data_IF_744965190073
#
_entry.id   IF_744965190073
#
_cell.length_a   1.000
_cell.length_b   1.000
_cell.length_c   1.000
_cell.angle_alpha   90.00
_cell.angle_beta   90.00
_cell.angle_gamma   90.00
#
_symmetry.space_group_name_H-M   'P 1'
#
loop_
_entity.id
_entity.type
_entity.pdbx_description
1 polymer ?
#
# COMPACT_ATOMS: atom_id res chain seq x y z
N UNK A 1 -6.18 -17.93 1.61
CA UNK A 1 -6.26 -18.18 -0.14
C UNK A 1 -7.52 -18.31 -0.47
N UNK A 2 -8.50 -18.77 0.13
CA UNK A 2 -9.58 -19.00 -0.39
C UNK A 2 -10.40 -18.00 -0.97
N UNK A 3 -10.27 -16.75 -0.36
CA UNK A 3 -11.31 -15.44 -1.00
C UNK A 3 -10.45 -15.12 -2.08
N UNK A 4 -8.97 -15.43 -2.01
CA UNK A 4 -8.30 -15.23 -3.28
C UNK A 4 -8.75 -15.93 -5.00
N UNK A 5 -9.01 -16.92 -4.36
CA UNK A 5 -9.09 -18.31 -5.23
C UNK A 5 -10.77 -17.71 -5.93
N UNK A 6 -11.86 -17.46 -5.05
CA UNK A 6 -13.24 -16.95 -5.36
C UNK A 6 -12.73 -15.80 -6.55
N UNK A 7 -11.95 -15.42 -6.36
CA UNK A 7 -11.96 -13.85 -7.34
C UNK A 7 -11.95 -14.43 -9.28
N UNK A 8 -10.64 -15.58 -9.29
CA UNK A 8 -10.59 -16.14 -10.23
C UNK A 8 -11.64 -17.08 -11.30
N UNK A 9 -11.97 -16.87 -12.59
CA UNK A 9 -12.61 -17.54 -13.30
C UNK A 9 -12.75 -18.95 -12.93
N UNK A 10 -13.50 -19.87 -13.61
CA UNK A 10 -13.34 -20.76 -13.14
C UNK A 10 -12.30 -22.53 -13.37
N UNK A 11 -11.80 -21.88 -14.88
CA UNK A 11 -10.74 -22.39 -15.18
C UNK A 11 -9.29 -22.16 -14.44
N UNK A 12 -9.20 -21.14 -13.81
CA UNK A 12 -8.05 -20.55 -13.64
C UNK A 12 -7.98 -21.10 -12.04
N UNK A 13 -9.12 -21.35 -11.66
CA UNK A 13 -9.19 -21.90 -10.64
C UNK A 13 -9.13 -23.27 -10.02
N UNK A 14 -9.55 -23.79 -11.17
CA UNK A 14 -9.51 -25.11 -11.22
C UNK A 14 -8.13 -26.00 -11.56
N UNK A 15 -7.28 -24.88 -12.04
CA UNK A 15 -5.82 -25.46 -12.36
C UNK A 15 -4.98 -24.86 -11.31
N UNK A 16 -5.22 -23.68 -10.47
CA UNK A 16 -4.69 -23.43 -9.04
C UNK A 16 -5.01 -24.39 -7.76
N UNK A 17 -6.09 -25.06 -7.82
CA UNK A 17 -6.55 -25.22 -6.67
C UNK A 17 -5.36 -26.78 -6.12
N UNK A 18 -4.91 -27.22 -7.21
CA UNK A 18 -4.05 -28.41 -6.82
C UNK A 18 -2.10 -28.04 -6.19
N UNK A 19 -2.29 -27.14 -6.27
CA UNK A 19 -1.06 -26.13 -5.75
C UNK A 19 -1.20 -25.06 -4.45
N UNK A 20 -2.34 -25.14 -3.70
CA UNK A 20 -2.57 -24.55 -2.28
C UNK A 20 -1.48 -24.15 -1.80
N UNK A 21 -0.49 -25.38 -1.55
CA UNK A 21 0.64 -25.06 -0.76
C UNK A 21 1.82 -23.99 -1.40
N UNK A 22 2.04 -23.95 -2.93
CA UNK A 22 2.56 -23.32 -3.36
C UNK A 22 2.05 -21.85 -3.63
N UNK A 23 0.72 -21.99 -3.90
CA UNK A 23 0.64 -20.59 -3.38
C UNK A 23 0.32 -19.68 -2.03
N UNK A 24 0.38 -20.43 -1.33
CA UNK A 24 0.68 -19.84 -0.05
C UNK A 24 1.94 -19.22 0.04
N UNK A 25 3.40 -19.96 -0.64
CA UNK A 25 4.62 -18.79 -0.27
C UNK A 25 4.65 -18.23 -1.34
N UNK A 26 3.88 -18.05 -2.91
CA UNK A 26 3.89 -17.08 -3.46
C UNK A 26 3.91 -15.59 -2.99
N UNK A 27 4.41 -14.75 -3.53
CA UNK A 27 4.30 -13.70 -3.46
C UNK A 27 3.53 -12.60 -4.52
N UNK A 28 3.87 -13.52 -5.92
CA UNK A 28 3.06 -13.33 -7.13
C UNK A 28 2.89 -14.03 -8.02
N UNK A 29 1.05 -14.30 -8.83
CA UNK A 29 1.18 -15.18 -9.68
C UNK A 29 1.48 -14.12 -11.08
N UNK A 30 2.25 -14.87 -11.97
CA UNK A 30 2.18 -14.27 -13.30
C UNK A 30 1.38 -14.83 -14.40
N UNK A 31 0.83 -14.64 -14.95
CA UNK A 31 -0.23 -15.09 -16.03
C UNK A 31 0.19 -14.59 -17.16
N UNK A 32 0.03 -15.19 -18.46
CA UNK A 32 0.46 -14.73 -19.73
C UNK A 32 0.18 -15.50 -20.40
N UNK A 33 -0.83 -15.11 -21.83
CA UNK A 33 -1.29 -15.78 -23.40
C UNK A 33 -0.38 -16.93 -23.47
N UNK A 34 -1.05 -18.38 -23.51
CA UNK A 34 -0.27 -19.03 -24.08
C UNK A 34 1.14 -19.82 -23.57
N UNK A 35 1.13 -19.22 -22.27
CA UNK A 35 2.32 -19.77 -21.08
C UNK A 35 1.68 -20.40 -20.03
N UNK A 36 2.29 -21.07 -19.21
CA UNK A 36 2.19 -21.65 -18.02
C UNK A 36 2.36 -20.88 -16.81
N UNK A 37 0.76 -20.83 -15.92
CA UNK A 37 1.01 -19.96 -14.86
C UNK A 37 2.09 -19.99 -13.70
N UNK A 38 2.50 -18.78 -13.47
CA UNK A 38 4.18 -18.41 -12.79
C UNK A 38 3.63 -18.04 -10.88
N UNK A 39 3.66 -19.53 -10.30
CA UNK A 39 3.78 -18.76 -8.92
C UNK A 39 5.36 -18.53 -8.37
N UNK A 40 5.58 -16.72 -8.12
CA UNK A 40 6.68 -16.39 -7.74
C UNK A 40 6.81 -16.12 -6.43
N UNK A 41 7.67 -16.69 -6.27
CA UNK A 41 8.19 -16.51 -4.24
C UNK A 41 9.32 -16.21 -4.12
N UNK A 42 10.12 -17.07 -3.10
CA UNK A 42 11.41 -17.16 -3.18
C UNK A 42 12.06 -18.36 -4.22
N UNK A 43 11.56 -19.12 -5.31
CA UNK A 43 11.94 -19.76 -6.14
C UNK A 43 10.61 -19.38 -7.44
N UNK A 44 10.22 -19.49 -8.27
CA UNK A 44 9.40 -20.01 -9.22
C UNK A 44 8.98 -21.41 -9.63
N UNK A 45 7.67 -21.31 -9.57
CA UNK A 45 6.81 -22.75 -9.76
C UNK A 45 6.09 -22.78 -10.94
N UNK A 46 6.25 -23.09 -12.23
CA UNK A 46 5.06 -23.45 -13.25
C UNK A 46 4.37 -24.12 -12.88
N UNK A 47 2.51 -23.82 -12.66
CA UNK A 47 1.38 -24.95 -12.64
C UNK A 47 1.48 -25.29 -14.35
N UNK A 48 1.62 -26.84 -14.15
CA UNK A 48 1.56 -27.57 -15.64
C UNK A 48 -0.11 -27.96 -15.84
N UNK A 49 -0.14 -28.21 -16.92
CA UNK A 49 -1.20 -28.31 -17.86
C UNK A 49 -2.12 -27.47 -17.99
N UNK A 50 -2.23 -26.19 -17.64
CA UNK A 50 -2.94 -25.09 -18.33
C UNK A 50 -1.84 -24.09 -18.94
N UNK A 51 -2.70 -23.71 -19.90
CA UNK A 51 -2.08 -23.00 -20.88
C UNK A 51 -3.18 -21.71 -21.15
N UNK A 52 -3.38 -20.41 -20.75
CA UNK A 52 -4.59 -19.71 -20.69
C UNK A 52 -4.74 -18.92 -22.19
N UNK A 53 -5.84 -18.93 -22.99
CA UNK A 53 -6.06 -18.33 -24.38
C UNK A 53 -6.23 -17.19 -24.12
N UNK A 54 -6.67 -16.17 -25.08
CA UNK A 54 -7.20 -15.17 -24.89
C UNK A 54 -8.63 -14.88 -24.68
N UNK A 55 -9.14 -15.77 -24.46
CA UNK A 55 -10.67 -15.43 -24.04
C UNK A 55 -10.63 -15.65 -22.59
N UNK A 56 -9.67 -16.68 -21.97
CA UNK A 56 -9.66 -16.82 -20.89
C UNK A 56 -8.85 -15.92 -19.80
N UNK A 57 -8.27 -15.12 -20.09
CA UNK A 57 -7.92 -13.93 -20.15
C UNK A 57 -8.55 -12.75 -19.63
N UNK A 58 -9.45 -12.79 -20.80
CA UNK A 58 -10.37 -11.75 -20.93
C UNK A 58 -11.53 -11.87 -19.40
N UNK A 59 -11.87 -13.50 -19.61
CA UNK A 59 -12.92 -13.78 -18.55
C UNK A 59 -12.50 -13.33 -17.62
N UNK A 60 -11.11 -13.88 -16.93
CA UNK A 60 -10.27 -13.41 -15.98
C UNK A 60 -10.44 -11.82 -15.50
N UNK A 61 -10.53 -11.03 -16.28
CA UNK A 61 -10.55 -9.94 -16.16
C UNK A 61 -11.53 -9.18 -15.78
N UNK A 62 -12.63 -9.94 -16.03
CA UNK A 62 -14.20 -9.68 -15.96
C UNK A 62 -14.06 -10.48 -14.55
N UNK A 63 -13.60 -11.49 -14.35
CA UNK A 63 -13.95 -11.67 -12.96
C UNK A 63 -13.43 -10.77 -11.40
N UNK A 64 -12.01 -10.36 -12.16
CA UNK A 64 -11.66 -9.50 -11.44
C UNK A 64 -12.07 -8.00 -11.17
N UNK A 65 -12.82 -8.01 -11.90
CA UNK A 65 -13.80 -6.25 -11.75
C UNK A 65 -15.16 -6.93 -11.56
N UNK A 66 -15.68 -8.02 -10.40
CA UNK A 66 -16.69 -8.38 -10.49
C UNK A 66 -17.96 -8.05 -11.33
N UNK A 67 -17.50 -9.03 -12.59
CA UNK A 67 -18.40 -8.15 -14.23
C UNK A 67 -18.57 -7.08 -14.33
N UNK A 68 -17.70 -5.67 -13.57
CA UNK A 68 -18.60 -4.66 -13.88
C UNK A 68 -17.03 -3.74 -14.39
N UNK A 69 -16.46 -3.99 -15.59
CA UNK A 69 -15.55 -3.18 -16.29
C UNK A 69 -15.50 -1.56 -15.67
N UNK A 70 -16.66 -1.02 -16.01
CA UNK A 70 -16.83 0.05 -16.03
C UNK A 70 -16.50 0.95 -14.99
N UNK A 71 -16.83 0.00 -13.60
CA UNK A 71 -16.25 0.71 -12.38
C UNK A 71 -14.53 0.79 -12.26
N UNK A 72 -14.50 -0.52 -12.85
CA UNK A 72 -12.60 -0.39 -12.86
C UNK A 72 -12.14 0.40 -13.82
N UNK A 73 -12.68 1.47 -14.77
CA UNK A 73 -12.23 1.84 -16.51
C UNK A 73 -10.96 2.64 -15.60
N UNK A 74 -10.95 3.59 -14.66
CA UNK A 74 -10.11 3.72 -14.02
C UNK A 74 -8.13 3.46 -14.02
N UNK A 75 -8.69 2.09 -12.79
CA UNK A 75 -7.99 1.40 -12.62
C UNK A 75 -7.15 0.84 -13.95
N UNK A 76 -8.08 0.68 -14.86
CA UNK A 76 -7.48 -0.36 -15.89
C UNK A 76 -6.71 0.69 -16.77
N UNK A 77 -6.88 1.85 -16.89
CA UNK A 77 -5.97 2.67 -17.70
C UNK A 77 -4.92 3.37 -17.12
N UNK A 78 -4.71 3.17 -15.64
CA UNK A 78 -3.28 2.90 -15.11
C UNK A 78 -3.10 1.72 -15.27
N UNK A 79 -3.00 0.95 -15.63
CA UNK A 79 -2.85 -0.35 -15.92
C UNK A 79 -2.62 -1.50 -14.78
N UNK A 80 -3.65 -1.11 -13.65
CA UNK A 80 -4.10 -2.02 -12.41
C UNK A 80 -5.21 -2.16 -12.29
N UNK A 81 -5.66 -3.51 -11.25
CA UNK A 81 -6.72 -3.56 -10.40
C UNK A 81 -6.63 -3.46 -9.20
N UNK A 82 -6.91 -3.10 -8.01
CA UNK A 82 -7.31 -3.54 -6.56
C UNK A 82 -8.35 -4.09 -6.24
N UNK A 83 -7.87 -5.42 -5.71
CA UNK A 83 -8.58 -6.68 -5.79
C UNK A 83 -8.82 -6.85 -4.41
N UNK A 84 -10.26 -7.68 -4.29
CA UNK A 84 -10.81 -7.99 -2.59
C UNK A 84 -9.39 -8.41 -1.88
N UNK A 85 -9.47 -8.25 -0.83
CA UNK A 85 -8.32 -8.44 -0.06
C UNK A 85 -6.93 -8.01 -0.13
N UNK A 86 -6.99 -6.71 -0.87
CA UNK A 86 -5.68 -6.12 -1.18
C UNK A 86 -5.23 -6.03 -1.94
N UNK A 87 -5.12 -7.83 -3.33
CA UNK A 87 -4.42 -8.17 -3.98
C UNK A 87 -4.45 -6.76 -4.63
N UNK A 88 -3.60 -6.78 -5.79
CA UNK A 88 -2.87 -5.75 -7.16
C UNK A 88 -2.68 -6.30 -8.41
N UNK A 89 -3.46 -6.29 -9.11
CA UNK A 89 -3.43 -7.12 -10.41
C UNK A 89 -2.68 -6.32 -11.71
N UNK A 90 -1.34 -6.08 -11.76
CA UNK A 90 -0.80 -5.34 -13.06
C UNK A 90 -1.43 -5.56 -14.31
N UNK A 91 -2.16 -5.40 -15.12
CA UNK A 91 -2.32 -5.40 -16.50
C UNK A 91 -1.46 -5.05 -17.83
N UNK A 92 -1.39 -6.66 -18.15
CA UNK A 92 -0.59 -5.52 -20.01
C UNK A 92 -1.23 -5.79 -20.71
N UNK A 93 -1.09 -5.29 -21.92
CA UNK A 93 -2.28 -6.28 -23.40
C UNK A 93 -1.92 -4.64 -24.50
N UNK A 94 -2.66 -5.13 -25.29
CA UNK A 94 -3.00 -3.65 -26.40
C UNK A 94 -3.44 -2.44 -26.06
N UNK A 95 -3.31 -1.23 -26.12
CA UNK A 95 -3.19 -0.12 -25.54
C UNK A 95 -3.80 0.99 -26.97
N UNK A 96 -5.24 0.96 -26.88
CA UNK A 96 -5.83 2.35 -27.33
C UNK A 96 -5.66 3.23 -26.98
N UNK A 97 -4.96 4.82 -27.76
CA UNK A 97 -4.24 5.63 -27.10
C UNK A 97 -4.69 7.19 -28.11
N UNK A 98 -5.23 7.81 -27.54
CA UNK A 98 -5.70 9.37 -28.21
C UNK A 98 -4.90 10.75 -27.49
N UNK A 99 -4.03 11.43 -28.70
CA UNK A 99 -3.64 12.27 -27.49
C UNK A 99 -2.30 11.80 -26.84
N UNK A 100 -1.52 10.84 -27.38
CA UNK A 100 -0.36 10.37 -26.54
C UNK A 100 -0.53 9.75 -25.17
N UNK A 101 -2.26 9.82 -25.12
CA UNK A 101 -2.41 9.04 -23.38
C UNK A 101 -3.26 7.72 -23.39
N UNK A 102 -3.64 7.04 -22.79
CA UNK A 102 -3.87 5.78 -23.11
C UNK A 102 -5.40 5.78 -22.64
N UNK A 103 -6.64 5.20 -23.71
CA UNK A 103 -7.96 5.48 -23.48
C UNK A 103 -8.72 4.16 -23.02
N UNK A 104 -7.86 3.23 -23.54
CA UNK A 104 -8.42 2.00 -23.09
C UNK A 104 -7.40 0.79 -23.55
N UNK A 105 -7.04 0.05 -22.41
CA UNK A 105 -6.84 -1.28 -22.72
C UNK A 105 -7.52 -2.65 -23.42
N UNK A 106 -7.26 -3.48 -23.93
CA UNK A 106 -7.83 -4.32 -24.68
C UNK A 106 -6.96 -5.74 -25.10
N UNK A 107 -7.05 -6.86 -25.35
CA UNK A 107 -6.47 -7.82 -25.97
C UNK A 107 -5.58 -8.31 -24.75
N UNK A 108 -5.87 -8.62 -23.57
CA UNK A 108 -5.02 -8.42 -22.42
C UNK A 108 -3.60 -10.11 -22.88
N UNK A 109 -2.30 -9.23 -22.66
CA UNK A 109 -1.50 -10.51 -23.12
C UNK A 109 -1.05 -11.22 -21.76
N UNK A 110 -0.71 -10.24 -20.55
CA UNK A 110 -0.53 -10.71 -19.59
C UNK A 110 -1.27 -9.72 -17.83
N UNK A 111 -1.17 -10.84 -17.04
CA UNK A 111 -1.33 -9.95 -15.68
C UNK A 111 -0.57 -10.52 -14.93
N UNK A 112 0.16 -9.67 -13.92
CA UNK A 112 0.88 -10.09 -12.52
C UNK A 112 0.04 -9.40 -11.37
N UNK A 113 -0.63 -10.33 -10.66
CA UNK A 113 -1.45 -10.34 -9.66
C UNK A 113 -0.24 -10.96 -8.20
N UNK A 114 -0.05 -9.73 -7.72
CA UNK A 114 1.05 -9.38 -6.29
C UNK A 114 -0.12 -9.63 -5.23
N UNK A 115 0.09 -10.67 -4.48
CA UNK A 115 -0.28 -11.42 -3.38
C UNK A 115 -0.18 -10.87 -2.21
N UNK A 116 -1.28 -9.85 -1.75
CA UNK A 116 -1.28 -8.72 -0.44
C UNK A 116 -0.96 -9.78 1.12
N UNK A 117 -0.24 -9.70 1.59
CA UNK A 117 0.00 -10.52 2.97
C UNK A 117 0.47 -9.31 4.46
N UNK A 118 -0.46 -9.85 5.12
CA UNK A 118 -0.58 -8.78 6.39
C UNK A 118 0.92 -9.68 7.20
N UNK A 119 1.71 -8.47 7.46
CA UNK A 119 3.02 -8.87 8.12
C UNK A 119 2.96 -8.55 9.17
N UNK A 120 3.50 -8.94 10.48
CA UNK A 120 3.64 -8.59 12.03
C UNK A 120 4.68 -7.83 12.05
N UNK A 121 4.78 -6.12 11.96
CA UNK A 121 5.53 -5.49 12.11
C UNK A 121 6.25 -5.60 14.10
N UNK A 122 7.62 -5.13 13.79
CA UNK A 122 8.39 -4.88 15.09
C UNK A 122 7.46 -4.80 16.30
N UNK A 123 7.87 -5.22 17.33
CA UNK A 123 7.19 -4.92 18.67
C UNK A 123 6.89 -3.14 18.90
N UNK A 124 8.66 -2.97 18.97
CA UNK A 124 8.95 -1.74 19.36
C UNK A 124 8.88 -0.78 18.88
N UNK A 125 8.16 -0.76 17.46
CA UNK A 125 7.08 0.17 16.44
C UNK A 125 6.35 0.84 17.70
N UNK A 126 5.39 0.54 17.81
CA UNK A 126 4.42 1.55 18.55
C UNK A 126 5.00 1.81 20.17
N UNK A 127 6.34 1.52 21.07
CA UNK A 127 6.65 2.19 21.60
C UNK A 127 7.63 3.31 21.06
N UNK A 128 8.15 3.65 19.97
CA UNK A 128 8.38 4.56 19.10
C UNK A 128 7.39 5.85 19.25
N UNK A 129 6.32 4.97 18.67
CA UNK A 129 4.54 5.75 18.75
C UNK A 129 4.07 6.81 19.27
N UNK A 130 3.79 5.56 20.33
CA UNK A 130 2.92 6.10 21.30
C UNK A 130 3.65 5.46 22.32
N UNK A 131 4.40 5.28 23.01
CA UNK A 131 4.93 5.52 24.33
C UNK A 131 4.29 6.00 25.39
N UNK A 132 4.16 4.94 26.46
CA UNK A 132 3.34 5.30 27.86
C UNK A 132 1.73 5.65 27.07
N UNK A 133 1.22 5.45 25.72
CA UNK A 133 0.03 6.32 25.77
C UNK A 133 0.18 7.84 25.26
N UNK A 134 1.39 8.40 25.41
CA UNK A 134 1.48 9.71 24.42
C UNK A 134 2.39 9.68 23.23
N UNK A 135 0.88 9.73 22.17
CA UNK A 135 1.17 10.06 20.76
C UNK A 135 2.34 10.99 20.63
N UNK A 136 3.14 10.29 19.53
CA UNK A 136 4.13 10.94 18.43
C UNK A 136 3.77 11.31 17.10
N UNK A 137 4.38 12.23 16.77
CA UNK A 137 4.09 11.97 14.97
C UNK A 137 5.69 11.75 15.03
N UNK A 138 5.65 10.46 13.92
CA UNK A 138 7.11 9.36 13.49
C UNK A 138 7.42 9.67 11.63
N UNK A 139 8.05 9.64 11.17
CA UNK A 139 9.06 9.51 9.89
C UNK A 139 9.21 8.04 9.82
N UNK A 140 8.97 7.77 8.86
CA UNK A 140 9.43 6.50 8.96
C UNK A 140 10.37 5.98 7.54
N UNK A 141 11.62 5.70 7.51
CA UNK A 141 12.23 5.52 6.87
C UNK A 141 12.88 4.60 6.13
N UNK A 142 12.52 4.14 4.53
CA UNK A 142 13.42 2.65 4.26
C UNK A 142 13.85 3.20 3.01
N UNK A 143 14.44 2.05 1.99
CA UNK A 143 14.72 1.68 0.94
C UNK A 143 13.41 0.91 0.49
N UNK A 144 12.97 1.10 -1.20
CA UNK A 144 12.10 0.38 -1.72
C UNK A 144 11.97 -1.10 -1.39
N UNK A 145 10.83 -1.58 -0.73
CA UNK A 145 10.18 -2.91 -0.28
C UNK A 145 11.00 -3.29 1.57
N UNK A 146 11.55 -1.82 2.14
CA UNK A 146 11.79 -2.04 3.34
C UNK A 146 10.47 -2.12 4.33
N UNK A 147 9.49 -2.11 4.10
CA UNK A 147 8.58 -2.53 4.69
C UNK A 147 7.25 -0.95 5.35
N UNK A 148 7.81 -0.10 4.96
CA UNK A 148 7.48 1.13 5.57
C UNK A 148 5.40 1.09 5.26
N UNK A 149 4.89 0.75 3.92
CA UNK A 149 3.80 0.48 4.05
C UNK A 149 2.99 -0.30 4.83
N UNK A 150 3.37 -1.43 5.12
CA UNK A 150 3.38 -2.21 6.12
C UNK A 150 3.39 -1.69 7.68
N UNK A 151 4.55 -1.39 8.00
CA UNK A 151 4.29 -1.05 9.01
C UNK A 151 3.58 0.18 9.59
N UNK A 152 3.50 1.41 8.35
CA UNK A 152 2.26 2.24 8.94
C UNK A 152 0.64 1.88 8.97
N UNK A 153 1.03 1.08 8.29
CA UNK A 153 -0.82 0.23 8.51
C UNK A 153 -1.41 -0.43 9.66
N UNK A 154 0.17 -1.28 9.97
CA UNK A 154 -0.12 -2.06 11.30
C UNK A 154 -0.22 -0.96 12.52
N UNK A 155 0.97 0.34 12.01
CA UNK A 155 0.58 1.05 13.25
C UNK A 155 -0.62 2.10 13.20
N UNK A 156 -1.56 2.12 12.47
CA UNK A 156 -2.94 3.05 12.47
C UNK A 156 -4.09 1.83 12.82
N UNK A 157 -3.60 0.42 12.49
CA UNK A 157 -4.62 -0.59 13.59
C UNK A 157 -4.24 -0.77 14.66
N UNK A 158 -3.07 -1.04 14.92
CA UNK A 158 -2.83 -0.65 16.68
C UNK A 158 -3.15 0.52 17.55
N UNK A 159 -3.15 1.56 16.68
CA UNK A 159 -3.52 3.08 17.29
C UNK A 159 -5.14 2.77 17.43
N UNK A 160 -5.88 2.36 16.31
CA UNK A 160 -7.37 2.56 16.61
C UNK A 160 -8.05 1.31 16.78
N UNK A 161 -7.51 0.31 16.98
CA UNK A 161 -7.93 -0.82 18.61
C UNK A 161 -7.59 -0.09 19.96
N UNK A 162 -6.63 0.59 20.08
CA UNK A 162 -7.04 1.59 21.56
C UNK A 162 -8.30 2.18 21.50
N UNK A 163 -8.47 2.83 20.58
CA UNK A 163 -9.83 3.84 20.56
C UNK A 163 -9.08 5.05 19.92
N UNK A 164 -7.81 5.04 19.46
CA UNK A 164 -7.59 6.56 18.95
C UNK A 164 -8.09 7.06 17.47
N UNK A 165 -8.24 7.96 17.28
CA UNK A 165 -9.63 8.03 15.93
C UNK A 165 -8.19 8.63 14.59
N UNK A 166 -8.08 7.82 14.00
CA UNK A 166 -6.60 7.94 12.74
C UNK A 166 -7.04 8.02 11.58
N UNK A 167 -6.80 8.95 10.70
CA UNK A 167 -7.29 9.54 9.61
C UNK A 167 -6.45 8.69 8.44
N UNK A 168 -6.51 8.06 7.63
CA UNK A 168 -5.35 7.49 6.36
C UNK A 168 -6.05 8.05 5.29
N UNK A 169 -4.93 8.46 4.68
CA UNK A 169 -4.83 9.17 3.27
C UNK A 169 -3.97 7.85 2.27
N UNK A 170 -4.78 7.53 1.70
CA UNK A 170 -4.18 6.09 0.90
C UNK A 170 -4.31 7.19 -0.68
N UNK A 171 -3.76 7.60 -0.86
CA UNK A 171 -3.70 8.06 -2.36
C UNK A 171 -3.25 6.59 -3.77
N UNK A 172 -2.32 5.65 -3.03
CA UNK A 172 -2.43 4.71 -4.32
C UNK A 172 -3.68 3.33 -3.82
N UNK A 173 -3.99 3.19 -2.98
CA UNK A 173 -4.92 1.99 -2.24
C UNK A 173 -3.90 0.97 -2.06
N UNK A 174 -2.22 1.06 -1.15
CA UNK A 174 -1.30 0.60 -0.81
C UNK A 174 -1.80 0.58 0.88
N UNK A 175 -2.11 1.48 1.46
CA UNK A 175 -2.28 1.42 2.86
C UNK A 175 -3.32 0.73 3.50
N UNK A 176 -5.36 0.59 2.83
CA UNK A 176 -6.01 0.21 2.88
C UNK A 176 -6.58 -0.67 2.17
N UNK A 177 -6.27 -0.58 1.21
CA UNK A 177 -6.77 -1.12 -0.58
C UNK A 177 -7.99 -1.13 -0.55
N UNK A 178 -8.91 0.06 -0.68
CA UNK A 178 -10.20 -0.35 -0.29
C UNK A 178 -10.67 -0.15 -2.14
N UNK A 179 -11.93 -1.30 -1.85
CA UNK A 179 -12.52 -1.65 -2.92
C UNK A 179 -14.35 -1.04 -2.10
N UNK A 180 -14.69 -0.50 -3.43
CA UNK A 180 -15.98 0.44 -3.10
C UNK A 180 -15.73 1.74 -1.92
N UNK A 181 -14.74 1.91 -1.48
CA UNK A 181 -14.57 2.56 -0.21
C UNK A 181 -14.88 1.67 0.88
N UNK A 182 -14.64 0.24 0.73
CA UNK A 182 -14.32 -0.50 1.86
C UNK A 182 -12.72 -0.83 1.85
N UNK A 183 -11.61 -0.96 3.03
CA UNK A 183 -11.33 -1.19 3.83
C UNK A 183 -10.58 -2.72 3.01
N UNK A 184 -9.59 -3.10 2.38
CA UNK A 184 -9.98 -5.03 2.13
C UNK A 184 -8.73 -5.15 3.29
N UNK A 185 -7.59 -4.19 3.97
CA UNK A 185 -6.73 -5.14 4.71
C UNK A 185 -7.15 -4.26 6.12
N UNK A 186 -7.07 -4.88 7.15
CA UNK A 186 -7.17 -4.50 8.51
C UNK A 186 -6.66 -3.11 8.66
N UNK A 187 -7.23 -2.39 9.32
CA UNK A 187 -7.03 -1.05 9.35
C UNK A 187 -7.00 -0.56 10.90
N UNK A 188 -8.05 -1.35 11.38
CA UNK A 188 -8.67 -1.19 12.79
C UNK A 188 -9.78 -0.03 12.86
N UNK A 189 -11.05 -0.73 14.00
CA UNK A 189 -12.00 -0.01 13.81
C UNK A 189 -12.59 1.49 13.92
N UNK A 190 -11.21 1.94 14.54
CA UNK A 190 -11.50 3.43 14.64
C UNK A 190 -10.64 4.29 13.62
N UNK A 191 -10.62 3.86 12.29
CA UNK A 191 -9.68 4.25 10.83
C UNK A 191 -10.57 4.50 9.87
N UNK A 192 -10.59 6.31 9.68
CA UNK A 192 -11.29 6.32 8.58
C UNK A 192 -10.40 6.73 7.07
N UNK A 193 -11.03 6.31 6.02
CA UNK A 193 -10.07 6.13 4.94
C UNK A 193 -10.53 6.81 3.76
N UNK A 194 -9.20 7.57 3.38
CA UNK A 194 -9.74 8.16 2.23
C UNK A 194 -8.69 7.86 0.86
N UNK A 195 -9.26 7.30 -0.09
CA UNK A 195 -8.50 6.81 -0.86
C UNK A 195 -8.73 8.00 -2.52
N UNK A 196 -8.03 7.17 -3.59
CA UNK A 196 -8.23 7.87 -4.71
C UNK A 196 -8.14 9.30 -4.89
N UNK A 197 -7.58 9.89 -4.59
CA UNK A 197 -7.35 11.01 -4.44
C UNK A 197 -5.92 11.45 -4.10
N UNK A 198 -5.56 12.87 -4.57
CA UNK A 198 -4.22 13.13 -4.55
C UNK A 198 -4.12 13.86 -2.74
N UNK A 199 -3.13 13.38 -2.02
CA UNK A 199 -2.88 13.04 -0.61
C UNK A 199 -2.98 14.50 -0.20
N UNK A 200 -2.65 15.53 -0.71
CA UNK A 200 -2.65 16.91 0.08
C UNK A 200 -4.20 17.39 0.19
N UNK A 201 -4.98 17.05 -0.89
CA UNK A 201 -6.27 17.52 -0.55
C UNK A 201 -6.96 16.61 0.46
N UNK A 202 -6.92 14.86 0.07
CA UNK A 202 -7.40 14.32 1.30
C UNK A 202 -7.57 14.71 2.65
N UNK A 203 -6.10 14.96 2.69
CA UNK A 203 -5.70 15.62 4.10
C UNK A 203 -6.56 16.81 4.45
N UNK A 204 -6.52 17.40 3.68
CA UNK A 204 -7.47 18.55 4.01
C UNK A 204 -8.15 18.13 4.15
N UNK A 205 -9.65 17.51 3.50
CA UNK A 205 -10.68 17.38 3.78
C UNK A 205 -10.87 16.50 5.04
N UNK A 206 -9.84 15.33 5.39
CA UNK A 206 -9.91 14.61 6.64
C UNK A 206 -9.92 15.88 8.04
N UNK A 207 -9.01 16.73 7.84
CA UNK A 207 -8.58 17.30 9.08
C UNK A 207 -9.83 18.01 9.35
N UNK A 208 -10.78 18.92 7.97
CA UNK A 208 -11.97 19.55 8.53
C UNK A 208 -13.05 18.44 9.23
N UNK A 209 -13.55 17.65 8.43
CA UNK A 209 -14.37 16.49 8.81
C UNK A 209 -14.20 15.54 9.99
N UNK A 210 -13.42 15.10 10.43
CA UNK A 210 -13.13 13.74 11.05
C UNK A 210 -12.28 13.91 12.34
N UNK A 211 -12.07 15.22 12.27
CA UNK A 211 -11.28 15.78 13.51
C UNK A 211 -10.09 14.59 14.39
N UNK A 212 -9.01 13.99 12.96
CA UNK A 212 -8.36 12.82 13.89
C UNK A 212 -7.11 13.43 14.90
N UNK A 213 -7.02 12.53 15.73
CA UNK A 213 -5.70 12.36 16.77
C UNK A 213 -4.54 12.19 15.82
N UNK A 214 -4.47 11.23 15.08
CA UNK A 214 -3.29 10.37 14.01
C UNK A 214 -3.87 10.63 12.54
N UNK A 215 -2.97 11.50 11.88
CA UNK A 215 -2.92 11.45 10.47
C UNK A 215 -2.03 10.23 9.85
N UNK A 216 -2.43 8.94 9.15
CA UNK A 216 -1.53 8.22 8.87
C UNK A 216 -1.26 8.52 7.00
N UNK A 217 -0.14 8.64 6.21
CA UNK A 217 -0.27 8.99 4.71
C UNK A 217 1.13 8.00 4.78
N UNK A 218 0.89 7.64 3.44
CA UNK A 218 2.06 6.94 2.74
C UNK A 218 3.22 8.13 2.40
N UNK A 219 4.20 7.85 1.14
CA UNK A 219 5.39 8.36 1.17
C UNK A 219 4.99 9.67 0.43
N UNK A 220 5.99 10.59 1.43
CA UNK A 220 5.96 12.28 0.95
C UNK A 220 6.76 12.43 -0.47
N UNK A 221 5.83 12.79 -1.46
CA UNK A 221 6.37 12.97 -2.59
C UNK A 221 6.76 14.67 -3.16
N UNK A 222 6.26 15.11 -2.56
CA UNK A 222 6.01 16.45 -3.22
C UNK A 222 5.87 17.83 -2.14
N UNK A 223 6.35 18.97 -2.77
CA UNK A 223 5.55 20.35 -1.31
C UNK A 223 4.80 20.17 -1.18
N UNK A 224 3.54 19.73 -1.57
CA UNK A 224 1.94 19.85 -1.29
C UNK A 224 1.87 18.76 -0.32
N UNK A 225 2.46 17.98 -0.46
CA UNK A 225 2.38 16.43 0.75
C UNK A 225 2.80 17.27 2.24
N UNK A 226 3.89 17.58 1.94
CA UNK A 226 4.58 18.75 2.98
C UNK A 226 3.90 19.68 3.58
N UNK A 227 3.21 20.47 2.79
CA UNK A 227 2.32 21.76 3.76
C UNK A 227 0.92 20.86 4.07
N UNK A 228 0.54 19.72 3.43
CA UNK A 228 -0.84 19.11 4.27
C UNK A 228 -0.10 18.87 5.22
N UNK A 229 1.08 18.01 5.62
CA UNK A 229 1.10 17.32 7.22
C UNK A 229 2.14 18.94 7.91
N UNK A 230 2.30 19.77 7.24
CA UNK A 230 2.43 20.92 8.34
C UNK A 230 0.78 21.60 9.21
N UNK A 231 0.05 21.66 8.06
CA UNK A 231 -1.21 21.80 8.37
C UNK A 231 -1.70 20.27 9.86
N UNK A 232 -1.64 19.51 9.46
CA UNK A 232 -1.95 17.90 9.96
C UNK A 232 -2.22 18.59 11.44
N UNK A 233 -0.11 19.05 11.64
CA UNK A 233 0.64 19.11 12.92
C UNK A 233 -0.12 20.51 13.69
N UNK A 234 -0.33 21.56 12.93
CA UNK A 234 -1.06 23.28 13.38
C UNK A 234 -2.21 22.20 13.51
N UNK A 235 -3.19 22.04 13.26
CA UNK A 235 -4.53 21.47 13.81
C UNK A 235 -4.93 20.25 15.09
N UNK A 236 -2.95 19.80 15.50
CA UNK A 236 -2.91 19.28 16.91
C UNK A 236 -2.82 17.56 16.36
N UNK A 237 -3.03 17.37 15.19
CA UNK A 237 -2.99 16.02 15.12
C UNK A 237 -1.58 15.43 14.76
N UNK A 238 -1.34 14.27 15.09
CA UNK A 238 0.39 13.21 14.90
C UNK A 238 0.48 12.92 13.65
N UNK A 239 1.29 13.34 12.97
CA UNK A 239 1.55 12.86 11.82
C UNK A 239 2.90 11.40 11.67
N UNK A 240 1.72 10.17 10.99
CA UNK A 240 2.95 9.10 10.54
C UNK A 240 3.05 9.39 9.36
N UNK A 241 3.94 8.89 8.56
CA UNK A 241 4.31 9.08 7.07
C UNK A 241 5.58 8.54 6.98
N UNK A 242 5.78 8.24 5.30
CA UNK A 242 6.82 7.67 5.29
C UNK A 242 8.28 8.69 4.39
N UNK A 243 9.44 8.28 3.94
CA UNK A 243 9.80 8.38 2.88
C UNK A 243 11.00 7.72 2.36
N UNK A 244 10.93 7.65 1.36
CA UNK A 244 12.81 6.75 1.04
C UNK A 244 14.17 7.46 1.44
N UNK A 245 14.44 6.52 1.58
CA UNK A 245 16.13 6.68 1.72
C UNK A 245 16.77 5.39 2.61
N UNK A 246 18.24 5.33 2.52
CA UNK A 246 19.12 4.40 3.23
C UNK A 246 19.57 4.96 4.39
N UNK A 247 19.11 6.36 4.82
CA UNK A 247 19.80 7.01 5.89
C UNK A 247 19.07 8.05 6.00
N UNK A 248 19.24 8.40 7.60
CA UNK A 248 18.79 9.63 8.14
C UNK A 248 19.09 11.22 6.87
N UNK A 249 20.54 10.82 6.60
CA UNK A 249 21.23 12.46 6.20
C UNK A 249 20.50 12.13 4.79
N UNK A 250 20.17 11.15 4.17
CA UNK A 250 19.39 10.82 2.81
C UNK A 250 18.56 11.90 2.60
N UNK A 251 17.55 11.56 3.62
CA UNK A 251 16.44 11.75 3.48
C UNK A 251 16.26 13.56 4.26
N UNK A 252 16.76 13.65 5.00
CA UNK A 252 17.42 15.13 4.97
C UNK A 252 17.54 16.12 4.01
N UNK A 253 18.54 15.37 3.14
CA UNK A 253 18.80 16.00 1.85
C UNK A 253 17.40 16.37 0.57
N UNK A 254 16.15 16.04 0.90
CA UNK A 254 15.20 16.20 0.07
C UNK A 254 14.38 17.36 0.89
N UNK A 255 14.15 18.49 -0.24
CA UNK A 255 14.04 19.89 0.37
C UNK A 255 12.34 19.53 1.27
N UNK A 256 11.35 18.35 0.71
CA UNK A 256 10.00 18.68 1.63
C UNK A 256 10.20 18.09 2.70
N UNK A 257 11.15 17.08 2.29
CA UNK A 257 11.54 16.51 4.01
C UNK A 257 12.25 17.32 5.04
N UNK A 258 13.28 18.00 4.35
CA UNK A 258 13.80 19.18 5.45
C UNK A 258 13.26 20.29 5.70
N UNK A 259 12.29 20.34 4.82
CA UNK A 259 11.17 21.00 5.57
C UNK A 259 10.36 21.01 6.66
N UNK A 260 9.48 19.43 6.47
CA UNK A 260 9.36 18.69 8.02
C UNK A 260 10.17 19.03 8.87
N UNK A 261 10.96 18.63 8.87
CA UNK A 261 11.82 18.62 10.02
C UNK A 261 12.52 19.48 10.73
N UNK A 262 12.74 20.50 10.45
CA UNK A 262 13.15 22.00 10.32
C UNK A 262 11.86 22.51 10.99
N UNK A 263 10.27 22.72 11.02
CA UNK A 263 9.16 22.95 11.27
C UNK A 263 8.61 21.59 12.85
N UNK A 264 10.09 20.96 12.86
CA UNK A 264 9.70 20.54 14.22
C UNK A 264 8.14 19.29 13.84
N UNK A 265 7.84 18.80 12.71
CA UNK A 265 6.63 17.91 12.54
C UNK A 265 6.93 16.52 13.30
N UNK A 266 8.30 15.85 13.13
CA UNK A 266 8.08 14.82 14.02
C UNK A 266 9.23 14.81 15.21
N UNK A 267 8.22 14.12 16.24
CA UNK A 267 9.00 14.11 17.54
C UNK A 267 10.06 12.33 17.02
N UNK A 268 10.14 11.56 15.95
CA UNK A 268 10.82 10.97 16.20
C UNK A 268 11.21 10.44 14.24
N UNK A 269 12.65 10.03 13.54
CA UNK A 269 12.66 9.67 12.30
C UNK A 269 12.98 7.95 12.83
N UNK A 270 12.42 7.23 12.32
CA UNK A 270 12.52 5.34 12.54
C UNK A 270 13.35 4.95 11.32
N UNK A 271 14.27 4.23 10.80
CA UNK A 271 15.07 3.80 9.75
C UNK A 271 14.76 2.15 10.08
N UNK A 272 14.12 2.00 8.98
CA UNK A 272 13.95 -0.07 9.04
C UNK A 272 14.98 -0.26 8.63
N UNK A 273 15.84 -1.35 8.89
CA UNK A 273 16.96 -2.07 8.41
C UNK A 273 16.91 -3.10 6.83
N UNK A 274 17.46 -3.85 6.52
CA UNK A 274 17.67 -4.75 5.39
C UNK A 274 16.00 -6.03 5.41
N UNK A 275 16.12 -5.77 6.72
CA UNK A 275 14.65 -7.43 6.82
C UNK A 275 13.76 -6.07 6.71
N UNK A 276 12.10 -6.70 5.40
CA UNK A 276 10.89 -5.67 5.90
C UNK A 276 10.83 -5.46 7.63
N UNK A 277 9.84 -4.13 7.78
CA UNK A 277 9.84 -3.84 8.93
C UNK A 277 10.13 -3.97 10.09
N UNK A 278 11.95 -4.13 10.27
CA UNK A 278 12.94 -3.96 11.34
C UNK A 278 13.24 -2.63 11.39
N UNK A 279 13.37 -1.96 12.76
CA UNK A 279 13.34 -1.23 13.05
C UNK A 279 15.70 -1.24 13.13
N UNK A 280 16.43 -0.28 12.37
CA UNK A 280 17.64 -0.51 12.20
C UNK A 280 18.57 0.51 13.24
N UNK A 281 17.27 2.29 13.36
CA UNK A 281 17.86 3.08 14.46
C UNK A 281 16.58 3.84 14.67
N UNK A 282 16.44 4.96 15.62
CA UNK A 282 15.37 5.54 15.46
C UNK A 282 16.32 6.96 16.21
N UNK A 283 15.64 8.37 15.50
CA UNK A 283 16.10 9.27 15.74
C UNK A 283 15.58 10.50 16.63
N UNK A 284 16.17 10.91 17.10
CA UNK A 284 14.90 12.13 17.54
C UNK A 284 15.02 13.59 16.34
N UNK A 285 14.16 14.57 17.19
CA UNK A 285 13.71 15.67 16.21
C UNK A 285 15.41 16.54 15.95
N UNK A 286 16.52 16.41 16.79
CA UNK A 286 17.81 16.90 15.90
C UNK A 286 18.73 16.12 15.54
N UNK A 287 18.06 15.01 15.00
CA UNK A 287 18.52 13.58 14.50
C UNK A 287 19.84 13.27 14.95
N UNK A 288 19.46 12.81 16.68
CA UNK A 288 20.90 12.27 17.74
C UNK A 288 20.39 10.78 17.58
N UNK A 289 20.92 9.84 17.47
CA UNK A 289 20.35 8.50 17.46
C UNK A 289 19.91 8.79 18.89
N UNK A 290 18.62 7.70 19.48
CA UNK A 290 18.08 7.29 20.75
C UNK A 290 17.85 6.07 20.80
N UNK A 291 17.29 5.47 21.61
CA UNK A 291 17.00 4.68 22.35
C UNK A 291 16.04 4.36 22.79
N UNK A 292 14.79 4.09 21.88
CA UNK A 292 13.44 4.12 22.49
C UNK A 292 12.63 2.52 22.58
#
# INVERSE_FOLDING_TARGET
>A
MDKLLEQFSPAFREALVPYEKEMQRAREIRIRVQQPLLLCGRSSFAVPGFLPGAEDMERLLLAFCDQALYACEEQLRQGYLTLRGGHRAGICGHVLAENGRAVRLHGIQGISLRIARQMPCDSRVMNVIAPSGRLRSVLVVSPPGGGKTTLLREAARQLSVRGIQVALADERGELAACVEGVPQLDVGPCTDVMDNLPKAEAIGMMLRAMSPQVLVSDEIGNAQDAEALLDAQRCGAKVLCSAHGASYAEVQARSCVRQLLRESVFDRVLLLGREPGRIAAVYDREGRPCSD
#
